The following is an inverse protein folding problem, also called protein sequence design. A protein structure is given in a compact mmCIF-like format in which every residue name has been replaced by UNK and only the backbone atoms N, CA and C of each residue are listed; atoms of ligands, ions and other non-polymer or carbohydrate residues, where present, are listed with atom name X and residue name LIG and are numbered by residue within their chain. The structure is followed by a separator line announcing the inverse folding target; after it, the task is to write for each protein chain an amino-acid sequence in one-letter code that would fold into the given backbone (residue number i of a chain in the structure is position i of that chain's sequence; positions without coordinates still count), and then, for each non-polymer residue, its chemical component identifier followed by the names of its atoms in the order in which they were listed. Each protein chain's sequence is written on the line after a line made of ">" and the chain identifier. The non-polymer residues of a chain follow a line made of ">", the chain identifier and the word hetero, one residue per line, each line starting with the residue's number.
data_IF_391241163349
#
_entry.id   IF_391241163349
#
_cell.length_a   1.000
_cell.length_b   1.000
_cell.length_c   1.000
_cell.angle_alpha   90.00
_cell.angle_beta   90.00
_cell.angle_gamma   90.00
#
_symmetry.space_group_name_H-M   'P 1'
#
loop_
_entity.id
_entity.type
_entity.pdbx_description
1 polymer ?
#
# COMPACT_ATOMS: atom_id res chain seq x y z
N UNK A 1 0.22 -9.66 14.49
CA UNK A 1 0.87 -9.06 13.16
C UNK A 1 1.01 -7.50 12.83
N UNK A 2 1.79 -7.03 12.36
CA UNK A 2 1.92 -5.57 11.72
C UNK A 2 1.94 -5.84 10.69
N UNK A 3 1.63 -3.94 10.35
CA UNK A 3 1.77 -3.94 8.61
C UNK A 3 2.77 -3.92 7.85
N UNK A 4 4.34 -4.26 8.66
CA UNK A 4 5.19 -4.53 7.68
C UNK A 4 4.96 -6.26 6.98
N UNK A 5 4.90 -7.09 8.39
CA UNK A 5 4.91 -8.10 7.80
C UNK A 5 4.03 -8.49 7.43
N UNK A 6 2.61 -8.34 7.29
CA UNK A 6 1.40 -8.30 5.82
C UNK A 6 1.66 -8.13 4.89
N UNK A 7 2.41 -6.73 4.52
CA UNK A 7 2.50 -6.47 3.24
C UNK A 7 4.02 -7.24 3.15
N UNK A 8 5.06 -7.23 3.80
CA UNK A 8 6.19 -8.40 3.10
C UNK A 8 5.70 -9.25 2.92
N UNK A 9 5.12 -10.30 3.73
CA UNK A 9 4.44 -11.58 3.26
C UNK A 9 3.49 -11.48 2.21
N UNK A 10 2.90 -10.86 2.07
CA UNK A 10 2.37 -10.39 0.05
C UNK A 10 2.93 -10.32 -0.76
N UNK A 11 3.62 -9.65 -0.01
CA UNK A 11 4.86 -9.09 -1.62
C UNK A 11 5.18 -10.60 -1.91
N UNK A 12 5.45 -11.55 -1.43
CA UNK A 12 6.01 -12.46 -1.46
C UNK A 12 5.53 -13.43 -2.89
N UNK A 13 4.13 -13.31 -2.81
CA UNK A 13 3.00 -13.96 -3.08
C UNK A 13 2.74 -13.49 -4.65
N UNK A 14 3.35 -12.14 -4.64
CA UNK A 14 2.79 -11.51 -6.14
C UNK A 14 4.29 -11.43 -6.95
N UNK A 15 3.44 -11.68 -7.94
CA UNK A 15 4.83 -11.52 -9.24
C UNK A 15 5.11 -10.07 -9.53
N UNK A 16 6.81 -10.13 -9.80
CA UNK A 16 7.68 -9.50 -10.31
C UNK A 16 7.59 -8.14 -9.19
N UNK A 17 7.34 -8.39 -8.05
CA UNK A 17 7.93 -7.32 -7.03
C UNK A 17 9.10 -6.98 -6.54
N UNK A 18 9.38 -5.99 -6.58
CA UNK A 18 10.62 -6.06 -5.87
C UNK A 18 10.50 -4.47 -4.45
N UNK A 19 11.27 -4.98 -3.69
CA UNK A 19 11.26 -4.41 -2.10
C UNK A 19 12.47 -3.41 -2.25
N UNK A 20 12.29 -2.05 -1.93
CA UNK A 20 13.35 -1.29 -1.64
C UNK A 20 13.42 -0.70 -0.31
N UNK A 21 14.49 -0.25 0.46
CA UNK A 21 14.06 0.22 1.61
C UNK A 21 14.91 1.76 1.65
N UNK A 22 14.79 2.46 1.71
CA UNK A 22 15.24 3.75 1.90
C UNK A 22 16.20 4.05 3.17
N UNK A 23 17.33 4.79 3.22
CA UNK A 23 18.19 5.25 4.07
C UNK A 23 17.54 5.21 5.62
N UNK A 24 16.32 6.21 5.19
CA UNK A 24 15.69 6.69 6.68
C UNK A 24 14.48 5.75 6.79
N UNK A 25 14.28 4.76 6.00
CA UNK A 25 14.05 3.32 6.88
C UNK A 25 12.36 3.20 6.26
N UNK A 26 11.90 3.83 5.29
CA UNK A 26 10.69 3.82 4.29
C UNK A 26 10.76 2.42 3.13
N UNK A 27 10.47 1.70 3.18
CA UNK A 27 10.15 0.74 2.00
C UNK A 27 9.09 0.56 1.11
N UNK A 28 9.34 0.82 -0.37
CA UNK A 28 8.96 0.86 -1.50
C UNK A 28 8.81 -0.26 -2.05
N UNK A 29 7.30 -0.95 -2.35
CA UNK A 29 6.85 -2.07 -3.02
C UNK A 29 7.17 -1.56 -4.47
N UNK A 30 7.91 -1.78 -5.51
CA UNK A 30 7.51 -1.72 -7.18
C UNK A 30 7.56 -3.31 -7.85
N UNK A 31 6.46 -2.88 -8.95
CA UNK A 31 6.07 -3.71 -10.25
C UNK A 31 7.04 -3.26 -11.20
N UNK A 32 8.29 -4.03 -11.72
CA UNK A 32 9.02 -3.31 -12.31
C UNK A 32 9.88 -1.93 -11.95
N UNK A 33 9.56 -1.03 -12.18
CA UNK A 33 10.63 0.21 -12.10
C UNK A 33 9.33 1.02 -10.89
N UNK A 34 8.11 0.98 -11.57
CA UNK A 34 6.69 1.71 -10.83
C UNK A 34 6.63 0.76 -9.68
N UNK A 35 6.21 2.09 -8.64
CA UNK A 35 5.82 1.91 -7.06
C UNK A 35 4.64 1.85 -7.48
N UNK A 36 4.11 1.21 -5.80
CA UNK A 36 2.18 0.93 -5.54
C UNK A 36 2.12 1.18 -4.46
N UNK A 37 3.34 0.70 -3.40
CA UNK A 37 2.97 0.88 -2.28
C UNK A 37 4.12 1.33 -1.49
N UNK A 38 4.38 2.17 -0.49
CA UNK A 38 5.29 2.56 0.72
C UNK A 38 4.57 2.37 2.12
N UNK A 39 5.71 1.62 2.85
CA UNK A 39 5.59 1.71 4.07
C UNK A 39 6.29 2.72 4.43
N UNK A 40 5.68 3.46 5.76
CA UNK A 40 6.41 4.92 6.68
C UNK A 40 7.42 3.93 7.13
N UNK A 41 8.06 4.58 7.72
CA UNK A 41 10.04 3.93 8.58
C UNK A 41 9.20 3.77 9.69
N UNK A 42 8.12 3.77 10.42
CA UNK A 42 7.72 3.09 12.05
C UNK A 42 6.61 2.33 11.46
N UNK A 43 6.44 2.15 10.18
CA UNK A 43 5.65 0.95 10.08
C UNK A 43 3.64 1.03 9.75
N UNK A 44 3.70 1.94 10.74
CA UNK A 44 2.45 2.91 11.15
C UNK A 44 1.09 3.13 9.76
N UNK A 45 2.09 3.72 8.88
CA UNK A 45 1.01 3.95 8.22
C UNK A 45 1.43 3.80 6.48
N UNK A 46 0.60 3.20 5.52
CA UNK A 46 1.03 3.00 4.32
C UNK A 46 0.47 3.68 3.10
N UNK A 47 0.89 3.80 2.02
CA UNK A 47 0.96 4.44 1.12
C UNK A 47 0.08 3.24 -0.03
N UNK A 48 -0.89 3.50 -0.72
CA UNK A 48 -1.17 2.83 -2.40
C UNK A 48 -1.83 3.37 -3.27
N UNK A 49 -1.32 3.24 -4.63
CA UNK A 49 -1.06 3.57 -6.00
C UNK A 49 -2.58 2.81 -6.34
N UNK A 50 -3.77 3.81 -6.24
CA UNK A 50 -4.93 2.91 -6.78
C UNK A 50 -5.76 3.67 -8.01
N UNK A 51 -6.45 2.77 -8.82
CA UNK A 51 -7.25 3.09 -9.70
C UNK A 51 -8.36 4.38 -9.27
N UNK A 52 -8.85 5.46 -9.52
CA UNK A 52 -9.52 6.48 -9.24
C UNK A 52 -10.95 5.49 -8.76
N UNK A 53 -11.86 4.89 -9.13
CA UNK A 53 -12.74 4.45 -8.21
C UNK A 53 -12.55 3.75 -7.01
N UNK A 54 -11.19 2.96 -6.92
CA UNK A 54 -10.74 2.52 -5.72
C UNK A 54 -10.31 3.49 -4.88
N UNK A 55 -9.61 4.06 -5.32
CA UNK A 55 -9.07 5.59 -3.89
C UNK A 55 -10.12 6.34 -3.83
N UNK A 56 -11.32 6.46 -4.43
CA UNK A 56 -12.55 7.50 -4.02
C UNK A 56 -13.41 6.57 -3.12
N UNK A 57 -13.48 5.10 -3.73
CA UNK A 57 -13.81 4.41 -2.13
C UNK A 57 -13.20 4.03 -0.61
N UNK A 58 -11.68 4.07 -0.79
CA UNK A 58 -10.57 4.00 -0.16
C UNK A 58 -10.87 5.32 0.88
N UNK A 59 -10.72 6.61 0.29
CA UNK A 59 -11.20 7.91 0.79
C UNK A 59 -12.13 7.95 1.84
N UNK A 60 -13.18 6.72 1.82
CA UNK A 60 -14.10 7.00 2.39
C UNK A 60 -14.31 6.06 3.80
N UNK A 61 -13.15 5.22 3.86
CA UNK A 61 -13.22 4.64 5.05
C UNK A 61 -11.96 5.17 5.91
N UNK A 62 -12.43 4.65 6.86
CA UNK A 62 -11.96 5.34 8.20
C UNK A 62 -10.34 4.78 7.88
N UNK A 63 -9.86 6.30 8.76
CA UNK A 63 -8.13 6.04 8.92
C UNK A 63 -7.09 5.92 7.75
N UNK A 64 -7.98 6.56 6.42
CA UNK A 64 -7.65 7.26 4.89
C UNK A 64 -7.56 8.51 4.70
N UNK A 65 -6.62 8.93 4.36
CA UNK A 65 -6.40 10.32 4.07
C UNK A 65 -5.86 10.16 1.90
N UNK A 66 -6.14 11.21 1.32
CA UNK A 66 -5.40 11.60 0.05
C UNK A 66 -4.10 11.44 0.40
N UNK A 67 -3.06 10.85 -0.35
CA UNK A 67 -1.34 10.92 -0.31
C UNK A 67 -0.57 12.55 -1.09
N UNK A 68 -0.26 13.30 -0.71
CA UNK A 68 0.31 13.98 -0.97
C UNK A 68 1.07 13.60 -2.45
N UNK A 69 1.70 12.84 -2.19
CA UNK A 69 2.13 12.05 -3.37
C UNK A 69 2.07 11.91 -5.18
N UNK A 70 0.86 12.02 -5.40
CA UNK A 70 0.18 12.35 -6.76
C UNK A 70 -1.48 11.93 -6.53
N UNK A 71 -1.78 12.05 -7.56
CA UNK A 71 -3.56 11.59 -7.95
C UNK A 71 -3.38 10.15 -7.74
N UNK A 72 -4.40 9.40 -6.40
CA UNK A 72 -5.37 8.09 -7.03
C UNK A 72 -3.91 7.35 -5.36
N UNK A 73 -3.08 7.93 -5.18
CA UNK A 73 -2.57 7.80 -3.91
C UNK A 73 -3.00 8.03 -2.99
N UNK A 74 -3.62 7.21 -1.77
CA UNK A 74 -4.19 7.20 -0.73
C UNK A 74 -3.22 6.58 0.76
N UNK A 75 -3.11 7.48 1.78
CA UNK A 75 -2.61 6.71 3.10
C UNK A 75 -3.39 6.58 3.82
N UNK A 76 -2.73 4.85 4.29
CA UNK A 76 -4.00 3.85 5.31
C UNK A 76 -2.98 4.37 6.66
N UNK A 77 -3.32 4.80 7.86
CA UNK A 77 -2.83 4.81 8.75
C UNK A 77 -3.76 4.46 10.10
N UNK A 78 -4.14 2.69 10.10
CA UNK A 78 -5.15 2.11 10.93
C UNK A 78 -4.60 2.33 12.40
N UNK A 79 -5.51 2.76 13.12
CA UNK A 79 -5.74 2.46 14.52
C UNK A 79 -5.17 1.55 15.58
N UNK A 80 -5.55 0.63 14.53
CA UNK A 80 -5.86 -0.95 14.94
C UNK A 80 -6.00 -1.94 14.36
N UNK A 81 -4.67 -2.77 13.86
CA UNK A 81 -4.73 -3.34 12.73
C UNK A 81 -5.23 -5.05 12.87
N UNK A 82 -6.62 -4.34 13.28
CA UNK A 82 -7.55 -5.45 13.30
C UNK A 82 -7.70 -6.26 11.79
N UNK A 83 -8.68 -7.24 12.01
CA UNK A 83 -8.62 -8.32 10.58
C UNK A 83 -9.37 -7.46 9.15
N UNK A 84 -10.55 -6.43 9.59
CA UNK A 84 -10.48 -5.73 8.79
C UNK A 84 -9.61 -4.96 8.03
N UNK A 85 -8.86 -3.90 8.79
CA UNK A 85 -7.98 -2.91 8.41
C UNK A 85 -7.06 -3.74 7.65
N UNK A 86 -6.19 -5.45 8.33
CA UNK A 86 -5.42 -6.02 7.43
C UNK A 86 -5.98 -6.35 5.95
N UNK A 87 -7.65 -7.34 6.26
CA UNK A 87 -8.13 -7.06 4.71
C UNK A 87 -7.96 -5.91 3.81
N UNK A 88 -8.12 -4.90 3.95
CA UNK A 88 -8.42 -3.34 3.87
C UNK A 88 -7.03 -3.30 2.90
N UNK A 89 -5.72 -3.62 3.92
CA UNK A 89 -4.31 -3.07 3.40
C UNK A 89 -3.75 -4.08 2.28
N UNK A 90 -4.25 -5.81 2.70
CA UNK A 90 -3.84 -6.48 1.56
C UNK A 90 -4.59 -6.16 0.41
N UNK A 91 -5.82 -6.08 0.25
CA UNK A 91 -6.71 -5.72 -0.82
C UNK A 91 -6.10 -4.46 -1.69
N UNK A 92 -5.98 -3.33 -0.98
CA UNK A 92 -5.69 -2.34 -2.06
C UNK A 92 -3.74 -2.47 -2.20
N UNK A 93 -3.20 -3.28 -1.59
CA UNK A 93 -1.71 -3.82 -1.78
C UNK A 93 -2.10 -4.51 -3.25
N UNK A 94 -2.61 -5.35 -3.48
CA UNK A 94 -3.37 -6.30 -4.42
C UNK A 94 -3.45 -5.31 -5.86
N UNK A 95 -4.72 -4.70 -5.39
CA UNK A 95 -5.20 -3.60 -6.48
C UNK A 95 -4.05 -2.73 -6.81
N UNK A 96 -3.59 -2.31 -5.96
CA UNK A 96 -2.17 -1.57 -6.74
C UNK A 96 -1.20 -2.14 -7.55
N UNK A 97 -0.55 -3.28 -7.24
CA UNK A 97 0.25 -4.29 -7.79
C UNK A 97 -0.77 -4.57 -9.38
N UNK A 98 -2.05 -4.74 -9.33
CA UNK A 98 -2.86 -5.19 -10.75
C UNK A 98 -3.25 -4.07 -11.48
N UNK A 99 -3.39 -2.84 -11.26
CA UNK A 99 -3.22 -1.67 -11.56
C UNK A 99 -1.65 -1.69 -13.06
N UNK A 100 -0.61 -1.71 -12.05
CA UNK A 100 0.51 -1.60 -12.68
C UNK A 100 0.20 -3.11 -14.19
N UNK A 101 -0.26 -4.03 -13.94
CA UNK A 101 -0.62 -5.19 -15.02
C UNK A 101 -0.99 -4.73 -16.01
N UNK A 102 -1.98 -3.83 -16.33
CA UNK A 102 -2.66 -3.30 -17.25
C UNK A 102 -2.13 -2.14 -18.06
N UNK A 103 -1.08 -1.75 -17.37
CA UNK A 103 -0.45 -0.73 -17.94
C UNK A 103 0.23 -0.38 -18.08
#
# INVERSE_FOLDING_TARGET
>A
MNLRELLEARATELANVTATRAAHGATTWARGDRAFAVLSPDGAAAEFALDAPVAAAAARTPDVTPSARSAGWVVFRPTTLDDHAADRAQAWFDSGHRRLARG
#
